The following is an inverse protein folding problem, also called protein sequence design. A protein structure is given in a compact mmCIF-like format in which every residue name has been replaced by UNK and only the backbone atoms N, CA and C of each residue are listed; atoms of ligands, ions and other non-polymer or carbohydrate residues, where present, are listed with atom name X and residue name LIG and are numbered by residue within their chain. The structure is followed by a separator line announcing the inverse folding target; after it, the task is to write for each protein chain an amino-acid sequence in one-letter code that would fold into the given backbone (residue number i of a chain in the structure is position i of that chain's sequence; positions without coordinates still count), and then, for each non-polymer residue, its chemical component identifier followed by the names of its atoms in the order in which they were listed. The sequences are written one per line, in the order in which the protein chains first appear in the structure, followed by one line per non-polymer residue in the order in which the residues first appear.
data_IF_278081760528
#
_entry.id   IF_278081760528
#
_cell.length_a   1.000
_cell.length_b   1.000
_cell.length_c   1.000
_cell.angle_alpha   90.00
_cell.angle_beta   90.00
_cell.angle_gamma   90.00
#
_symmetry.space_group_name_H-M   'P 1'
#
loop_
_entity.id
_entity.type
_entity.pdbx_description
1 polymer ?
#
# COMPACT_ATOMS: atom_id res chain seq x y z
N UNK A 1 -13.44 3.06 -28.51
CA UNK A 1 -14.09 1.99 -27.94
C UNK A 1 -13.07 1.12 -26.93
N UNK A 2 -11.84 0.82 -27.38
CA UNK A 2 -11.26 1.03 -26.05
C UNK A 2 -10.65 1.32 -24.65
N UNK A 3 -10.78 2.78 -25.41
CA UNK A 3 -10.16 3.35 -24.56
C UNK A 3 -11.39 3.95 -23.34
N UNK A 4 -13.07 3.78 -23.96
CA UNK A 4 -13.84 4.01 -23.13
C UNK A 4 -14.18 2.61 -21.79
N UNK A 5 -13.42 1.63 -22.23
CA UNK A 5 -13.65 0.22 -21.98
C UNK A 5 -12.33 0.21 -20.75
N UNK A 6 -11.97 1.01 -20.83
CA UNK A 6 -10.35 1.01 -19.97
C UNK A 6 -10.52 1.84 -19.01
N UNK A 7 -10.89 3.13 -19.22
CA UNK A 7 -11.60 4.25 -18.27
C UNK A 7 -12.73 3.91 -17.39
N UNK A 8 -13.88 2.80 -17.53
CA UNK A 8 -15.25 2.35 -17.12
C UNK A 8 -14.11 1.16 -16.29
N UNK A 9 -13.16 0.48 -16.15
CA UNK A 9 -12.76 -0.55 -15.52
C UNK A 9 -11.81 0.36 -14.40
N UNK A 10 -10.76 1.55 -14.84
CA UNK A 10 -10.52 2.01 -13.81
C UNK A 10 -11.47 3.02 -12.89
N UNK A 11 -12.40 3.27 -13.41
CA UNK A 11 -13.33 4.25 -12.46
C UNK A 11 -14.16 3.21 -11.74
N UNK A 12 -14.01 1.57 -11.71
CA UNK A 12 -14.50 0.69 -11.36
C UNK A 12 -13.89 0.02 -9.89
N UNK A 13 -12.75 0.25 -9.95
CA UNK A 13 -11.87 0.28 -8.83
C UNK A 13 -12.20 0.59 -7.56
N UNK A 14 -12.42 -0.45 -6.48
CA UNK A 14 -12.51 -0.07 -5.03
C UNK A 14 -11.44 1.37 -4.21
N UNK A 15 -12.04 1.89 -4.01
CA UNK A 15 -11.10 3.14 -2.72
C UNK A 15 -10.49 1.96 -1.59
N UNK A 16 -9.27 2.48 -1.38
CA UNK A 16 -8.91 1.87 -0.47
C UNK A 16 -9.51 1.87 0.91
N UNK A 17 -10.09 2.62 1.27
CA UNK A 17 -11.27 2.83 2.47
C UNK A 17 -12.38 1.31 2.49
N UNK A 18 -12.79 1.31 1.35
CA UNK A 18 -13.79 0.46 1.15
C UNK A 18 -13.17 -1.14 1.26
N UNK A 19 -12.02 -1.05 1.09
CA UNK A 19 -11.40 -2.39 1.69
C UNK A 19 -10.62 -3.30 2.60
N UNK A 20 -10.17 -1.80 2.94
CA UNK A 20 -9.43 -1.75 4.20
C UNK A 20 -9.92 -1.36 5.64
N UNK A 21 -9.75 -2.09 6.81
CA UNK A 21 -10.15 -1.27 8.18
C UNK A 21 -9.52 -0.34 8.22
N UNK A 22 -8.31 -0.08 8.11
CA UNK A 22 -7.48 1.27 8.19
C UNK A 22 -8.26 2.55 7.93
N UNK A 23 -8.04 3.57 8.76
CA UNK A 23 -8.93 4.78 9.16
C UNK A 23 -8.06 6.14 9.23
N UNK A 24 -7.80 7.15 8.28
CA UNK A 24 -7.54 8.39 9.43
C UNK A 24 -7.26 8.62 10.00
N UNK A 25 -6.01 8.80 10.97
CA UNK A 25 -4.93 9.69 10.02
C UNK A 25 -3.71 8.27 9.96
N UNK A 26 -4.05 7.43 9.66
CA UNK A 26 -3.35 5.92 9.18
C UNK A 26 -3.67 5.21 7.89
N UNK A 27 -4.40 5.74 6.85
CA UNK A 27 -4.45 4.99 6.14
C UNK A 27 -4.09 5.77 5.04
N UNK A 28 -3.42 4.95 4.75
CA UNK A 28 -1.67 5.83 4.07
C UNK A 28 -1.44 4.84 2.11
N UNK A 29 -3.02 5.16 1.75
CA UNK A 29 -2.69 5.11 0.08
C UNK A 29 -4.07 5.50 0.12
N UNK A 30 -4.18 6.38 -0.87
CA UNK A 30 -5.66 7.61 -1.79
C UNK A 30 -5.90 6.44 -2.55
N UNK A 31 -5.66 6.03 -3.25
CA UNK A 31 -6.13 5.15 -4.46
C UNK A 31 -5.31 4.09 -5.15
N UNK A 32 -6.26 2.86 -5.86
CA UNK A 32 -5.82 2.32 -6.32
C UNK A 32 -5.92 2.08 -7.85
N UNK A 33 -4.96 1.86 -8.33
CA UNK A 33 -4.73 2.02 -9.73
C UNK A 33 -4.46 0.66 -10.53
N UNK A 34 -4.74 -0.27 -10.02
CA UNK A 34 -4.43 -1.53 -10.37
C UNK A 34 -4.97 -2.54 -9.04
N UNK A 35 -5.92 -3.67 -10.18
CA UNK A 35 -5.80 -4.62 -8.59
C UNK A 35 -6.07 -5.94 -9.56
N UNK A 36 -5.66 -6.96 -9.28
CA UNK A 36 -6.11 -8.11 -9.29
C UNK A 36 -6.11 -8.99 -8.00
N UNK A 37 -7.36 -9.30 -7.48
CA UNK A 37 -7.73 -9.91 -6.16
C UNK A 37 -6.95 -11.04 -5.71
N UNK A 38 -6.03 -11.16 -4.71
CA UNK A 38 -5.77 -12.30 -4.56
C UNK A 38 -4.30 -12.66 -4.93
N UNK A 39 -3.73 -11.45 -6.09
CA UNK A 39 -2.88 -11.49 -6.68
C UNK A 39 -2.25 -10.49 -6.69
N UNK A 40 -2.52 -8.88 -6.81
CA UNK A 40 -1.26 -7.85 -6.88
C UNK A 40 -2.36 -6.46 -7.18
N UNK A 41 -1.81 -5.53 -6.07
CA UNK A 41 -2.54 -4.45 -6.67
C UNK A 41 -1.32 -3.29 -6.95
N UNK A 42 -2.12 -2.46 -6.81
CA UNK A 42 -1.04 -0.82 -7.17
C UNK A 42 -1.79 0.06 -7.32
N UNK A 43 -1.17 1.35 -5.60
CA UNK A 43 -1.59 2.09 -5.13
C UNK A 43 -0.98 3.40 -5.24
N UNK A 44 -1.56 4.46 -5.19
CA UNK A 44 -0.88 6.05 -5.02
C UNK A 44 -0.99 6.56 -3.87
N UNK A 45 -0.10 7.19 -2.87
CA UNK A 45 0.15 8.06 -1.83
C UNK A 45 0.73 8.81 -2.28
N UNK A 46 -0.32 10.30 -2.55
CA UNK A 46 -0.02 11.64 -2.14
C UNK A 46 0.46 12.18 -1.09
N UNK A 47 1.81 12.77 -0.92
CA UNK A 47 2.13 13.29 0.43
C UNK A 47 2.25 14.91 0.62
N UNK A 48 0.80 15.81 1.09
CA UNK A 48 0.55 16.96 0.83
C UNK A 48 1.58 17.94 1.93
N UNK A 49 2.49 17.14 3.31
CA UNK A 49 2.81 17.66 3.94
C UNK A 49 2.27 18.22 5.41
N UNK A 50 1.04 17.78 5.19
CA UNK A 50 -0.02 18.25 6.50
C UNK A 50 -0.19 17.11 7.02
N UNK A 51 0.56 15.22 7.15
CA UNK A 51 0.82 14.50 7.74
C UNK A 51 1.02 14.59 9.22
N UNK A 52 0.11 14.25 9.84
CA UNK A 52 0.86 13.79 11.41
C UNK A 52 2.32 14.09 11.87
N UNK A 53 3.29 13.30 11.15
CA UNK A 53 4.28 12.77 11.54
C UNK A 53 5.35 13.89 10.93
N UNK A 54 5.46 14.64 9.96
CA UNK A 54 5.90 15.73 9.68
C UNK A 54 6.91 16.74 10.43
N UNK A 55 5.77 16.97 11.92
CA UNK A 55 6.41 18.10 12.45
C UNK A 55 7.59 17.56 13.41
N UNK A 56 7.73 16.27 13.73
CA UNK A 56 8.51 15.40 14.20
C UNK A 56 9.58 15.14 13.69
N UNK A 57 9.50 14.65 12.15
CA UNK A 57 10.42 13.70 11.42
C UNK A 57 10.96 14.75 10.30
N UNK A 58 11.18 15.57 10.32
CA UNK A 58 12.32 16.00 11.23
C UNK A 58 11.68 17.68 11.73
N UNK A 59 11.92 18.22 12.52
CA UNK A 59 11.68 19.90 12.25
C UNK A 59 12.41 20.98 11.62
N UNK A 60 11.40 21.25 10.39
CA UNK A 60 12.38 22.35 9.71
C UNK A 60 12.86 21.78 8.25
N UNK A 61 13.22 19.67 8.82
CA UNK A 61 13.26 19.42 7.18
C UNK A 61 12.58 18.14 7.33
N UNK A 62 11.09 18.32 6.82
CA UNK A 62 10.14 16.72 7.03
C UNK A 62 10.40 15.39 5.68
N UNK A 63 10.65 14.22 6.31
CA UNK A 63 10.87 13.42 5.85
C UNK A 63 9.78 11.93 6.01
N UNK A 64 9.49 11.72 5.05
CA UNK A 64 8.71 10.31 5.24
C UNK A 64 9.41 9.24 6.06
N UNK A 65 8.73 9.01 7.39
CA UNK A 65 10.19 7.84 7.92
C UNK A 65 9.89 6.67 7.14
N UNK A 66 10.62 6.14 7.01
CA UNK A 66 10.97 4.68 5.57
C UNK A 66 9.63 3.59 6.01
N UNK A 67 10.15 3.42 7.71
CA UNK A 67 8.50 2.27 7.84
C UNK A 67 7.51 2.51 7.81
N UNK A 68 6.94 4.27 7.49
CA UNK A 68 5.92 4.17 7.09
C UNK A 68 5.29 3.55 5.15
N UNK A 69 7.03 3.78 4.61
CA UNK A 69 6.48 3.48 3.41
C UNK A 69 6.12 2.37 3.61
N UNK A 70 7.19 1.31 4.33
CA UNK A 70 6.84 -0.33 4.66
C UNK A 70 5.29 -0.39 4.65
N UNK A 71 4.31 0.59 5.84
CA UNK A 71 3.37 0.15 5.98
C UNK A 71 2.15 0.23 5.02
N UNK A 72 2.84 1.68 3.92
CA UNK A 72 1.72 1.83 2.69
C UNK A 72 1.91 0.96 1.56
N UNK A 73 3.31 0.28 1.74
CA UNK A 73 3.31 -1.28 1.05
C UNK A 73 2.42 -1.99 1.24
N UNK A 74 1.90 -2.65 2.60
CA UNK A 74 1.73 -3.65 3.49
C UNK A 74 -0.03 -3.22 3.10
N UNK A 75 -0.13 -2.06 3.54
CA UNK A 75 -1.40 -1.88 2.66
C UNK A 75 -2.48 -1.89 1.48
N UNK A 76 -1.21 -1.80 0.65
CA UNK A 76 -1.71 -1.83 -0.67
C UNK A 76 -1.82 -3.51 -1.27
N UNK A 77 -0.88 -3.88 -0.69
CA UNK A 77 -0.99 -5.53 -0.71
C UNK A 77 -2.00 -5.73 0.06
N UNK A 78 -2.49 -5.36 1.51
CA UNK A 78 -3.86 -5.58 2.20
C UNK A 78 -4.93 -5.66 1.10
N UNK A 79 -5.15 -4.41 0.25
CA UNK A 79 -6.25 -4.63 -0.60
C UNK A 79 -6.02 -5.33 -1.88
N UNK A 80 -5.30 -5.99 -1.89
CA UNK A 80 -5.19 -7.41 -2.75
C UNK A 80 -5.73 -8.30 -2.45
N UNK A 81 -5.47 -8.77 -0.75
CA UNK A 81 -5.60 -9.79 -0.12
C UNK A 81 -7.55 -9.43 0.34
N UNK A 82 -7.86 -8.41 0.55
CA UNK A 82 -9.16 -8.01 1.03
C UNK A 82 -10.44 -7.93 -0.26
N UNK A 83 -9.66 -8.04 -1.50
CA UNK A 83 -10.46 -7.48 -2.15
C UNK A 83 -10.60 -9.44 -2.90
N UNK A 84 -10.69 -10.54 -2.08
CA UNK A 84 -10.65 -11.78 -2.50
C UNK A 84 -12.48 -11.78 -1.65
N UNK A 85 -13.54 -12.81 -2.46
CA UNK A 85 -14.47 -12.53 -1.45
C UNK A 85 -14.24 -13.50 -0.48
N UNK A 86 -12.99 -14.47 -0.34
CA UNK A 86 -13.23 -15.49 0.79
C UNK A 86 -12.31 -14.74 2.05
N UNK A 87 -11.92 -13.48 1.85
CA UNK A 87 -10.97 -12.80 2.92
C UNK A 87 -11.45 -11.45 3.44
N UNK A 88 -12.61 -11.18 2.90
CA UNK A 88 -13.27 -9.88 3.25
C UNK A 88 -13.74 -9.59 4.45
N UNK A 89 -13.82 -10.90 5.44
CA UNK A 89 -13.96 -10.71 7.11
C UNK A 89 -12.17 -10.86 8.04
N UNK A 90 -11.46 -11.00 6.93
CA UNK A 90 -9.77 -10.92 7.90
C UNK A 90 -9.44 -9.93 8.34
N UNK A 91 -8.75 -9.69 9.05
CA UNK A 91 -7.83 -8.33 9.20
C UNK A 91 -6.70 -8.93 9.12
N UNK A 92 -5.85 -7.98 8.09
CA UNK A 92 -4.82 -8.34 7.71
C UNK A 92 -3.38 -8.10 8.76
N UNK A 93 -3.29 -8.78 9.86
CA UNK A 93 -1.88 -8.34 10.27
C UNK A 93 -0.56 -8.24 9.93
N UNK A 94 0.18 -6.91 10.31
CA UNK A 94 1.92 -7.34 9.82
C UNK A 94 2.48 -8.22 10.46
N UNK A 95 2.87 -9.47 9.85
CA UNK A 95 3.14 -10.70 10.84
C UNK A 95 5.10 -10.34 10.46
N UNK A 96 5.00 -10.10 9.42
CA UNK A 96 7.46 -9.86 9.45
C UNK A 96 7.02 -8.79 8.58
N UNK A 97 8.59 -8.41 7.96
CA UNK A 97 9.30 -7.83 7.39
C UNK A 97 10.50 -7.83 7.07
N UNK A 98 10.95 -8.50 5.67
CA UNK A 98 12.10 -8.71 5.33
C UNK A 98 12.66 -8.69 4.40
N UNK A 99 14.06 -7.60 4.22
CA UNK A 99 15.01 -7.05 2.88
C UNK A 99 14.73 -5.91 2.82
N UNK A 100 13.96 -5.34 4.22
CA UNK A 100 13.51 -3.85 3.75
C UNK A 100 15.29 -3.35 3.43
N UNK A 101 14.68 -2.29 2.24
CA UNK A 101 15.69 -1.32 1.69
C UNK A 101 15.03 0.28 1.46
N UNK A 102 15.49 1.13 1.86
CA UNK A 102 15.31 2.52 1.64
C UNK A 102 16.62 3.24 0.95
N UNK A 103 15.87 3.94 -0.39
CA UNK A 103 16.96 3.80 -0.92
C UNK A 103 17.14 4.97 -1.68
N UNK A 104 16.05 6.16 -1.63
CA UNK A 104 15.85 7.52 -1.39
C UNK A 104 15.25 8.36 -0.33
N UNK A 105 15.36 9.61 -0.17
CA UNK A 105 14.72 10.55 0.72
C UNK A 105 13.36 10.45 0.18
N UNK A 106 12.02 10.95 0.72
CA UNK A 106 10.86 11.63 0.09
C UNK A 106 10.44 12.38 0.75
N UNK A 107 9.68 13.13 0.06
CA UNK A 107 9.37 14.53 1.36
C UNK A 107 8.04 14.81 0.96
N UNK A 108 7.36 15.81 1.15
CA UNK A 108 6.27 16.61 1.50
C UNK A 108 6.00 17.05 -0.18
N UNK A 109 5.03 16.68 -1.26
CA UNK A 109 5.16 16.87 -2.17
C UNK A 109 5.57 15.56 -3.62
N UNK A 110 6.06 14.62 -3.13
CA UNK A 110 6.27 13.36 -3.56
C UNK A 110 4.84 12.68 -4.22
N UNK A 111 4.83 12.00 -5.35
CA UNK A 111 3.55 11.07 -4.95
C UNK A 111 4.47 9.53 -5.48
N UNK A 112 3.89 8.49 -4.03
CA UNK A 112 4.45 7.28 -4.24
C UNK A 112 3.54 6.33 -5.04
N UNK A 113 4.10 6.01 -5.72
CA UNK A 113 3.55 4.69 -6.48
C UNK A 113 3.98 3.29 -5.96
N UNK A 114 2.97 2.64 -6.04
CA UNK A 114 3.27 1.09 -4.41
C UNK A 114 3.30 0.66 -5.81
N UNK A 115 3.61 -0.95 -5.60
CA UNK A 115 3.32 -1.55 -6.53
C UNK A 115 3.58 -3.02 -5.65
N UNK A 116 2.49 -4.13 -5.64
CA UNK A 116 2.78 -5.25 -4.22
C UNK A 116 2.30 -6.70 -5.15
N UNK A 117 3.03 -7.71 -5.04
CA UNK A 117 2.47 -8.84 -5.80
C UNK A 117 2.41 -9.84 -4.69
N UNK A 118 1.75 -10.74 -4.83
CA UNK A 118 0.89 -11.52 -3.50
C UNK A 118 2.05 -13.26 -3.96
N UNK A 119 2.47 -13.68 -3.11
CA UNK A 119 2.79 -15.12 -3.17
C UNK A 119 2.01 -15.84 -2.51
N UNK A 120 2.88 -16.97 -1.89
CA UNK A 120 1.77 -17.97 -1.34
C UNK A 120 1.13 -17.60 -0.06
N UNK A 121 -0.47 -17.69 -0.52
CA UNK A 121 -1.75 -17.19 0.56
C UNK A 121 -2.08 -18.81 1.22
N UNK A 122 -2.54 -18.85 2.51
CA UNK A 122 -3.38 -19.65 3.33
C UNK A 122 -4.59 -19.32 4.44
N UNK A 123 -5.42 -19.57 4.87
CA UNK A 123 -5.90 -19.48 5.35
C UNK A 123 -5.59 -18.27 6.85
N UNK A 124 -4.42 -18.51 7.08
CA UNK A 124 -3.56 -17.87 7.94
C UNK A 124 -2.94 -17.12 8.34
N UNK A 125 -2.09 -17.11 6.77
CA UNK A 125 -0.92 -16.40 6.57
C UNK A 125 -0.46 -16.31 5.07
N UNK A 126 -0.08 -14.99 4.52
CA UNK A 126 0.30 -14.53 3.61
C UNK A 126 1.85 -13.86 2.98
N UNK A 127 2.11 -14.35 1.99
CA UNK A 127 3.39 -13.43 1.35
C UNK A 127 3.29 -12.35 0.18
N UNK A 128 4.30 -11.25 0.50
CA UNK A 128 4.13 -10.48 -0.60
C UNK A 128 5.14 -9.62 -0.84
N UNK A 129 5.90 -9.26 -1.81
CA UNK A 129 6.49 -8.09 -2.46
C UNK A 129 6.34 -7.21 -2.97
N UNK A 130 6.94 -6.31 -2.16
CA UNK A 130 6.23 -4.51 -2.95
C UNK A 130 7.64 -3.56 -3.01
N UNK A 131 6.82 -2.66 -3.72
CA UNK A 131 8.12 -1.57 -4.24
C UNK A 131 7.03 -0.21 -4.04
N UNK A 132 8.13 0.95 -3.45
CA UNK A 132 7.39 2.39 -3.37
C UNK A 132 8.45 2.86 -4.24
N UNK A 133 7.99 3.81 -5.64
CA UNK A 133 8.83 4.59 -6.33
C UNK A 133 8.56 5.92 -6.00
N UNK A 134 8.97 6.72 -6.61
CA UNK A 134 8.71 8.51 -6.37
C UNK A 134 9.65 8.77 -8.22
N UNK A 135 8.16 9.59 -9.27
CA UNK A 135 8.99 9.43 -10.82
C UNK A 135 9.98 8.80 -11.12
N UNK A 136 9.15 7.26 -10.62
CA UNK A 136 10.17 6.08 -11.46
C UNK A 136 11.55 5.67 -10.62
N UNK A 137 11.90 6.34 -9.31
CA UNK A 137 12.95 6.06 -8.95
C UNK A 137 12.51 5.02 -7.67
N UNK A 138 13.47 3.90 -7.76
CA UNK A 138 13.06 3.34 -6.30
C UNK A 138 13.16 3.95 -4.75
N UNK A 139 12.45 4.11 -4.33
CA UNK A 139 12.46 4.42 -2.62
C UNK A 139 12.78 3.34 -2.14
N UNK A 140 11.86 2.82 -2.25
CA UNK A 140 11.79 1.31 -0.93
C UNK A 140 11.64 0.12 -1.85
N UNK A 141 12.14 -1.10 -0.87
CA UNK A 141 11.40 -2.44 -1.43
C UNK A 141 11.36 -3.28 -0.10
N UNK A 142 10.63 -3.84 -0.46
CA UNK A 142 10.17 -4.86 1.09
C UNK A 142 10.01 -6.66 0.77
N UNK A 143 9.85 -7.53 1.25
CA UNK A 143 9.51 -8.27 1.71
C UNK A 143 8.19 -8.44 2.57
N UNK A 144 6.81 -8.58 2.57
CA UNK A 144 5.87 -8.84 4.01
C UNK A 144 5.10 -10.27 4.19
N UNK A 145 4.82 -9.97 5.25
CA UNK A 145 4.43 -11.31 5.57
C UNK A 145 2.99 -10.59 6.45
N UNK A 146 1.73 -11.48 6.01
CA UNK A 146 0.49 -11.19 6.90
C UNK A 146 0.57 -12.34 7.61
N UNK A 147 -0.48 -12.16 8.74
CA UNK A 147 -1.27 -13.17 9.36
C UNK A 147 -2.37 -12.72 9.61
N UNK A 148 -3.62 -13.48 9.08
CA UNK A 148 -4.71 -13.27 9.37
C UNK A 148 -5.45 -13.24 10.72
N UNK A 149 -6.34 -12.63 11.28
CA UNK A 149 -7.26 -12.76 12.25
C UNK A 149 -8.42 -12.73 11.67
N UNK A 150 -9.47 -12.64 12.74
CA UNK A 150 -10.60 -12.60 12.45
C UNK A 150 -11.27 -11.22 12.20
N UNK A 151 -11.83 -10.42 11.85
CA UNK A 151 -12.52 -9.23 12.68
C UNK A 151 -13.44 -9.01 13.56
#
# INVERSE_FOLDING_TARGET
AARLGQDAQMSSLPAPIDLLPHRPPFLLVDELTALEPGVSATGIWRLTGDEYFFPGHFPGRPTLPGVLMCESIAQVGACAVLARPDFTTKLPLFGGLDKARFRRQVVPGDELLIEVELGRMSARAGKGTGTAKVNGELATSCDLMFVFADR
#
